data_IF_044106319567
#
_entry.id   IF_044106319567
#
_cell.length_a   1.000
_cell.length_b   1.000
_cell.length_c   1.000
_cell.angle_alpha   90.00
_cell.angle_beta   90.00
_cell.angle_gamma   90.00
#
_symmetry.space_group_name_H-M   'P 1'
#
loop_
_entity.id
_entity.type
_entity.pdbx_description
1 polymer ?
#
# COMPACT_ATOMS: atom_id res chain seq x y z
N UNK A 1 -16.27 16.49 -18.91
CA UNK A 1 -15.24 16.05 -20.05
C UNK A 1 -13.60 16.15 -19.44
N UNK A 2 -12.92 17.18 -19.07
CA UNK A 2 -11.77 16.63 -18.58
C UNK A 2 -11.46 15.55 -17.85
N UNK A 3 -12.32 14.84 -16.79
CA UNK A 3 -12.34 13.77 -16.30
C UNK A 3 -12.19 12.37 -17.39
N UNK A 4 -12.74 12.74 -18.19
CA UNK A 4 -12.88 11.35 -19.44
C UNK A 4 -11.75 11.40 -19.87
N UNK A 5 -11.31 12.79 -20.39
CA UNK A 5 -9.75 12.61 -21.52
C UNK A 5 -8.67 12.33 -20.09
N UNK A 6 -8.47 12.27 -18.68
CA UNK A 6 -7.82 11.82 -18.18
C UNK A 6 -8.05 10.46 -18.00
N UNK A 7 -9.17 10.05 -17.61
CA UNK A 7 -9.50 8.61 -17.98
C UNK A 7 -8.71 7.82 -18.71
N UNK A 8 -9.03 8.41 -20.12
CA UNK A 8 -8.41 8.23 -21.29
C UNK A 8 -6.85 7.48 -21.68
N UNK A 9 -6.40 9.10 -21.22
CA UNK A 9 -4.81 9.02 -21.16
C UNK A 9 -4.06 7.93 -19.92
N UNK A 10 -4.84 7.18 -19.03
CA UNK A 10 -4.68 6.44 -17.65
C UNK A 10 -4.81 5.54 -18.48
N UNK A 11 -5.80 5.40 -19.28
CA UNK A 11 -6.41 3.86 -19.72
C UNK A 11 -5.26 3.51 -21.05
N UNK A 12 -5.01 4.31 -21.78
CA UNK A 12 -4.06 4.12 -23.16
C UNK A 12 -2.41 3.90 -21.84
N UNK A 13 -2.18 4.09 -21.36
CA UNK A 13 -0.68 3.80 -20.59
C UNK A 13 -1.07 2.69 -19.91
N UNK A 14 -1.99 2.14 -18.87
CA UNK A 14 -2.58 1.23 -18.55
C UNK A 14 -2.81 -0.38 -19.25
N UNK A 15 -3.72 -0.24 -20.66
CA UNK A 15 -3.50 -0.47 -21.68
C UNK A 15 -2.22 -1.67 -22.53
N UNK A 16 -1.21 -0.66 -22.19
CA UNK A 16 0.30 -1.16 -22.90
C UNK A 16 0.65 -1.97 -21.67
N UNK A 17 0.70 -1.60 -20.38
CA UNK A 17 1.14 -2.66 -19.64
C UNK A 17 0.38 -3.61 -19.38
N UNK A 18 -0.57 -3.83 -19.22
CA UNK A 18 -1.53 -5.41 -19.37
C UNK A 18 -2.37 -5.39 -21.04
N UNK A 19 -1.70 -5.77 -21.58
CA UNK A 19 -2.46 -5.54 -22.97
C UNK A 19 -3.57 -6.91 -23.18
N UNK A 20 -3.79 -7.74 -22.27
CA UNK A 20 -4.14 -8.80 -22.10
C UNK A 20 -5.73 -8.73 -20.73
N UNK A 21 -5.79 -8.08 -20.10
CA UNK A 21 -6.69 -7.36 -18.89
C UNK A 21 -7.85 -6.78 -19.81
N UNK A 22 -8.99 -6.94 -19.21
CA UNK A 22 -10.24 -5.95 -19.15
C UNK A 22 -10.15 -5.59 -18.26
N UNK A 23 -10.71 -4.31 -17.93
CA UNK A 23 -10.66 -3.14 -16.63
C UNK A 23 -11.91 -2.92 -16.32
N UNK A 24 -12.60 -2.80 -15.41
CA UNK A 24 -14.02 -2.25 -14.37
C UNK A 24 -13.57 -0.92 -13.74
N UNK A 25 -14.76 0.06 -13.67
CA UNK A 25 -14.35 0.97 -12.48
C UNK A 25 -14.65 -0.09 -11.12
N UNK A 26 -14.02 0.27 -10.20
CA UNK A 26 -14.06 -0.50 -8.89
C UNK A 26 -15.79 0.24 -8.49
N UNK A 27 -16.38 0.94 -8.21
CA UNK A 27 -17.92 1.26 -7.96
C UNK A 27 -19.05 0.32 -8.90
N UNK A 28 -18.69 0.08 -10.19
CA UNK A 28 -19.00 -1.20 -10.84
C UNK A 28 -18.69 -2.16 -10.38
N UNK A 29 -17.51 -2.68 -10.34
CA UNK A 29 -17.33 -4.14 -9.83
C UNK A 29 -18.08 -4.15 -8.59
N UNK A 30 -18.10 -3.12 -7.13
CA UNK A 30 -18.55 -3.76 -6.25
C UNK A 30 -20.54 -3.08 -6.53
N UNK A 31 -20.86 -2.38 -7.07
CA UNK A 31 -22.38 -2.17 -6.83
C UNK A 31 -23.06 -3.10 -7.94
N UNK A 32 -22.95 -3.77 -8.94
CA UNK A 32 -23.18 -4.37 -9.74
C UNK A 32 -22.90 -6.20 -9.61
N UNK A 33 -22.06 -6.52 -8.25
CA UNK A 33 -22.22 -7.74 -7.78
C UNK A 33 -23.82 -7.95 -7.14
N UNK A 34 -24.27 -9.08 -7.83
CA UNK A 34 -25.09 -9.21 -7.47
C UNK A 34 -25.58 -10.23 -6.06
N UNK A 35 -23.77 -10.33 -4.91
CA UNK A 35 -23.80 -10.53 -3.97
C UNK A 35 -23.92 -9.44 -2.64
N UNK A 36 -24.88 -9.83 -1.98
CA UNK A 36 -24.93 -8.51 -0.86
C UNK A 36 -23.79 -8.56 -0.25
N UNK A 37 -23.48 -9.84 0.41
CA UNK A 37 -22.50 -9.60 1.20
C UNK A 37 -21.34 -9.54 1.17
N UNK A 38 -20.83 -9.65 -0.20
CA UNK A 38 -19.62 -9.02 -0.72
C UNK A 38 -19.46 -7.13 -0.89
N UNK A 39 -20.92 -6.90 -1.46
CA UNK A 39 -21.17 -5.38 -1.08
C UNK A 39 -21.20 -4.75 0.11
N UNK A 40 -21.61 -5.98 0.84
CA UNK A 40 -21.41 -5.17 2.71
C UNK A 40 -20.20 -5.21 3.11
N UNK A 41 -19.55 -5.74 2.56
CA UNK A 41 -18.12 -6.09 2.79
C UNK A 41 -17.28 -4.42 2.55
N UNK A 42 -17.51 -4.31 1.26
CA UNK A 42 -16.89 -3.04 0.19
C UNK A 42 -17.49 -1.48 1.06
N UNK A 43 -18.80 -1.94 1.67
CA UNK A 43 -19.29 -0.72 1.83
C UNK A 43 -19.14 -0.24 3.44
N UNK A 44 -19.16 -1.22 4.51
CA UNK A 44 -18.15 -1.61 5.95
C UNK A 44 -17.38 -1.16 6.16
N UNK A 45 -15.96 -1.38 4.90
CA UNK A 45 -14.81 -1.48 4.72
C UNK A 45 -14.36 0.14 4.52
N UNK A 46 -14.93 0.71 3.17
CA UNK A 46 -14.89 2.02 2.89
C UNK A 46 -15.70 3.00 3.86
N UNK A 47 -16.49 2.79 5.02
CA UNK A 47 -16.75 3.69 5.88
C UNK A 47 -15.58 3.51 7.30
N UNK A 48 -15.13 2.14 7.50
CA UNK A 48 -14.19 2.14 8.75
C UNK A 48 -13.06 2.88 8.14
N UNK A 49 -13.03 3.00 7.16
CA UNK A 49 -11.56 3.44 6.14
C UNK A 49 -11.78 4.94 6.30
N UNK A 50 -12.46 5.48 5.90
CA UNK A 50 -12.77 6.90 6.16
C UNK A 50 -12.66 7.84 7.47
N UNK A 51 -13.60 7.13 8.45
CA UNK A 51 -12.94 7.21 9.52
C UNK A 51 -11.82 6.80 10.29
N UNK A 52 -11.12 6.37 10.01
CA UNK A 52 -9.53 5.37 10.76
C UNK A 52 -8.67 6.49 10.25
N UNK A 53 -8.68 6.81 8.51
CA UNK A 53 -7.47 7.44 8.05
C UNK A 53 -7.86 8.86 8.09
N UNK A 54 -9.13 9.44 8.56
CA UNK A 54 -9.41 10.75 8.92
C UNK A 54 -8.85 10.88 10.21
N UNK A 55 -9.03 10.04 11.62
CA UNK A 55 -8.16 10.28 12.32
C UNK A 55 -6.34 10.90 11.91
N UNK A 56 -5.96 10.02 11.10
CA UNK A 56 -4.17 9.93 11.17
C UNK A 56 -4.17 11.13 10.25
N UNK A 57 -5.11 12.19 10.16
CA UNK A 57 -5.01 13.41 9.12
C UNK A 57 -5.26 13.58 7.83
N UNK A 58 -5.77 12.20 7.32
CA UNK A 58 -6.24 12.46 5.69
C UNK A 58 -7.60 12.58 5.57
N UNK A 59 -7.71 13.64 4.55
CA UNK A 59 -9.14 14.69 4.53
C UNK A 59 -9.83 13.81 3.35
N UNK A 60 -9.71 13.12 2.74
CA UNK A 60 -10.27 12.25 1.66
C UNK A 60 -9.55 11.23 1.44
N UNK A 61 -10.50 10.21 0.60
CA UNK A 61 -10.02 9.00 0.23
C UNK A 61 -10.09 8.85 -1.56
N UNK A 62 -9.29 8.10 -1.99
CA UNK A 62 -8.86 8.06 -3.56
C UNK A 62 -10.72 7.95 -3.99
N UNK A 63 -11.10 8.74 -4.88
CA UNK A 63 -12.26 8.64 -5.68
C UNK A 63 -12.10 7.27 -6.53
N UNK A 64 -13.39 6.25 -5.78
CA UNK A 64 -13.72 5.17 -6.40
C UNK A 64 -13.63 5.33 -8.09
N UNK A 65 -14.31 6.19 -8.51
CA UNK A 65 -14.06 6.78 -9.93
C UNK A 65 -12.85 6.62 -10.67
N UNK A 66 -11.64 6.65 -9.83
CA UNK A 66 -10.39 6.53 -10.16
C UNK A 66 -9.64 5.19 -9.84
N UNK A 67 -10.43 4.31 -9.36
CA UNK A 67 -9.81 3.02 -9.21
C UNK A 67 -10.18 1.71 -10.76
N UNK A 68 -9.18 1.54 -11.25
CA UNK A 68 -9.91 0.50 -12.44
C UNK A 68 -9.42 -0.97 -11.59
N UNK A 69 -10.34 -1.52 -12.14
CA UNK A 69 -10.15 -3.13 -11.46
C UNK A 69 -10.07 -4.23 -12.67
N UNK A 70 -8.78 -4.87 -12.97
CA UNK A 70 -9.20 -5.85 -14.01
C UNK A 70 -9.78 -7.21 -13.78
N UNK A 71 -10.75 -7.79 -14.41
CA UNK A 71 -11.82 -8.16 -14.04
C UNK A 71 -11.74 -9.60 -14.99
N UNK A 72 -10.79 -9.43 -16.22
CA UNK A 72 -10.77 -10.58 -16.92
C UNK A 72 -9.35 -10.80 -17.77
N UNK A 73 -9.00 -11.61 -18.04
CA UNK A 73 -7.75 -11.59 -19.20
C UNK A 73 -8.10 -12.72 -20.33
N UNK A 74 -7.20 -12.43 -21.04
CA UNK A 74 -7.26 -13.08 -22.41
C UNK A 74 -6.34 -14.26 -22.48
N UNK A 75 -5.70 -14.23 -20.96
CA UNK A 75 -4.42 -15.17 -20.82
C UNK A 75 -4.89 -16.42 -19.81
N UNK A 76 -4.59 -17.71 -20.04
CA UNK A 76 -5.43 -18.45 -19.65
C UNK A 76 -4.25 -18.76 -18.36
N UNK A 77 -3.23 -17.97 -18.03
CA UNK A 77 -2.32 -18.35 -16.90
C UNK A 77 -2.71 -16.83 -15.61
N UNK A 78 -3.29 -16.08 -16.07
CA UNK A 78 -3.23 -14.47 -15.57
C UNK A 78 -4.75 -14.78 -14.12
N UNK A 79 -3.85 -14.37 -12.92
CA UNK A 79 -4.17 -14.53 -11.76
C UNK A 79 -4.04 -13.35 -11.20
N UNK A 80 -4.80 -12.87 -10.64
CA UNK A 80 -5.29 -11.55 -10.24
C UNK A 80 -4.79 -11.05 -8.23
N UNK A 81 -4.92 -10.36 -7.78
CA UNK A 81 -5.47 -9.92 -6.22
C UNK A 81 -4.21 -9.05 -5.62
N UNK A 82 -4.38 -8.71 -5.03
CA UNK A 82 -2.93 -7.40 -4.29
C UNK A 82 -1.56 -7.59 -4.59
N UNK A 83 -1.06 -9.25 -5.24
CA UNK A 83 0.28 -9.30 -5.39
C UNK A 83 0.18 -9.27 -6.94
N UNK A 84 -0.57 -8.93 -8.09
CA UNK A 84 -0.62 -9.15 -9.09
C UNK A 84 0.12 -8.13 -9.83
N UNK A 85 1.09 -8.07 -10.72
CA UNK A 85 2.26 -7.03 -10.95
C UNK A 85 1.91 -6.60 -11.63
N UNK A 86 2.56 -5.40 -11.65
CA UNK A 86 2.06 -3.66 -12.41
C UNK A 86 1.64 -2.99 -11.89
N UNK A 87 0.79 -3.67 -10.78
CA UNK A 87 -0.78 -2.43 -10.18
C UNK A 87 -0.05 -1.44 -8.71
N UNK A 88 -1.24 -1.28 -8.84
CA UNK A 88 -1.06 -0.24 -7.48
C UNK A 88 -1.24 1.96 -7.99
N UNK A 89 -1.26 2.33 -6.89
CA UNK A 89 -1.45 3.76 -7.62
C UNK A 89 -0.60 4.36 -8.35
N UNK A 90 -1.19 5.23 -8.88
CA UNK A 90 -0.21 6.01 -10.20
C UNK A 90 -0.27 7.67 -9.98
N UNK A 91 0.12 8.23 -9.09
CA UNK A 91 0.27 9.90 -8.76
C UNK A 91 -0.18 10.57 -10.07
N UNK A 92 1.08 10.64 -11.41
CA UNK A 92 0.39 11.38 -11.82
C UNK A 92 -1.23 11.28 -12.78
N UNK A 93 -1.03 10.36 -12.97
CA UNK A 93 -2.48 9.88 -13.87
C UNK A 93 -3.45 9.99 -12.28
N UNK A 94 -3.30 10.25 -10.96
CA UNK A 94 -4.21 10.56 -10.11
C UNK A 94 -5.26 9.50 -10.01
N UNK A 95 -4.64 7.81 -10.26
CA UNK A 95 -5.63 6.74 -10.49
C UNK A 95 -5.10 5.43 -10.01
N UNK A 96 -5.38 4.40 -9.44
CA UNK A 96 -5.64 3.02 -8.91
C UNK A 96 -5.67 2.21 -10.53
N UNK A 97 -5.10 1.36 -10.63
CA UNK A 97 -5.19 0.09 -10.94
C UNK A 97 -4.81 -1.03 -10.39
N UNK A 98 -5.51 -2.00 -10.08
CA UNK A 98 -5.40 -3.25 -9.63
C UNK A 98 -6.62 -4.75 -10.34
N UNK A 99 -6.35 -5.84 -9.94
CA UNK A 99 -6.81 -7.14 -10.35
C UNK A 99 -8.11 -7.76 -9.43
N UNK A 100 -8.82 -8.21 -9.86
CA UNK A 100 -9.81 -8.31 -8.48
C UNK A 100 -8.86 -9.76 -8.35
N UNK A 101 -9.10 -10.77 -6.80
CA UNK A 101 -8.17 -11.95 -6.97
C UNK A 101 -8.84 -12.81 -7.62
N UNK A 102 -8.15 -14.31 -7.75
CA UNK A 102 -8.48 -15.47 -8.44
C UNK A 102 -8.22 -15.52 -10.04
N UNK A 103 -8.47 -16.39 -10.84
CA UNK A 103 -8.04 -16.74 -11.82
C UNK A 103 -8.75 -15.55 -12.90
N UNK A 104 -8.33 -14.82 -13.17
CA UNK A 104 -8.84 -13.80 -14.52
C UNK A 104 -9.16 -14.41 -15.94
N UNK A 105 -8.97 -15.64 -16.42
CA UNK A 105 -9.72 -16.20 -17.41
C UNK A 105 -10.46 -17.07 -16.93
N UNK A 106 -10.90 -17.36 -15.70
CA UNK A 106 -12.23 -18.18 -15.41
C UNK A 106 -13.85 -17.33 -15.18
N UNK A 107 -14.32 -17.72 -15.81
CA UNK A 107 -16.07 -17.03 -15.55
C UNK A 107 -16.49 -16.92 -14.39
N UNK A 108 -15.92 -18.18 -13.54
CA UNK A 108 -16.50 -18.47 -11.68
C UNK A 108 -15.60 -17.58 -11.04
N UNK A 109 -16.25 -16.36 -10.64
CA UNK A 109 -15.30 -15.91 -9.63
C UNK A 109 -14.46 -16.87 -8.19
N UNK A 110 -13.81 -16.37 -7.83
CA UNK A 110 -13.60 -16.66 -6.37
C UNK A 110 -14.58 -16.39 -5.24
N UNK A 111 -14.49 -16.77 -4.21
CA UNK A 111 -15.44 -15.92 -3.09
C UNK A 111 -15.71 -14.45 -3.09
N UNK A 112 -16.76 -14.48 -3.65
CA UNK A 112 -17.27 -12.50 -3.39
C UNK A 112 -16.94 -11.90 -2.72
N UNK A 113 -16.50 -12.42 -1.03
CA UNK A 113 -16.40 -11.66 0.22
C UNK A 113 -15.03 -11.39 -0.23
N UNK A 114 -14.25 -12.53 -0.53
CA UNK A 114 -12.43 -12.77 -0.44
C UNK A 114 -12.25 -11.64 -1.62
N UNK A 115 -12.79 -11.43 -2.42
CA UNK A 115 -12.60 -10.90 -3.52
C UNK A 115 -12.94 -9.13 -3.43
N UNK A 116 -13.89 -9.24 -2.45
CA UNK A 116 -14.17 -7.71 -1.93
C UNK A 116 -13.73 -7.44 -0.60
N UNK A 117 -13.02 -8.33 -0.33
CA UNK A 117 -11.76 -8.10 1.21
C UNK A 117 -10.61 -7.70 -0.01
N UNK A 118 -9.79 -8.23 -0.74
CA UNK A 118 -8.61 -7.97 -1.32
C UNK A 118 -9.22 -7.24 -1.86
N UNK A 119 -10.07 -6.50 -2.99
CA UNK A 119 -10.33 -5.60 -3.04
C UNK A 119 -10.38 -4.15 -2.48
N UNK A 120 -10.68 -4.04 -1.27
CA UNK A 120 -10.75 -3.82 0.22
C UNK A 120 -9.65 -3.17 0.35
N UNK A 121 -8.28 -4.45 0.52
CA UNK A 121 -7.07 -4.19 1.27
C UNK A 121 -6.19 -2.97 -0.58
N UNK A 122 -6.39 -3.18 -1.47
CA UNK A 122 -5.84 -2.74 -2.62
C UNK A 122 -6.73 -1.33 -2.35
N UNK A 123 -7.70 -1.11 -2.28
CA UNK A 123 -7.82 0.22 -2.15
C UNK A 123 -7.77 1.09 -0.83
N UNK A 124 -7.72 0.38 0.26
CA UNK A 124 -7.00 0.93 1.34
C UNK A 124 -5.33 1.28 1.31
N UNK A 125 -4.80 0.55 0.60
CA UNK A 125 -3.29 0.79 0.13
C UNK A 125 -3.13 1.58 -0.53
N UNK A 126 -3.96 1.97 -1.76
CA UNK A 126 -4.00 2.86 -2.25
C UNK A 126 -4.60 4.11 -1.82
N UNK A 127 -5.39 4.67 -1.35
CA UNK A 127 -6.04 5.60 -0.43
C UNK A 127 -4.79 6.40 0.74
N UNK A 128 -4.06 5.68 0.69
CA UNK A 128 -2.62 5.63 1.64
C UNK A 128 -1.61 6.67 0.74
N UNK A 129 -1.25 5.73 -0.19
CA UNK A 129 -0.66 6.39 -1.26
C UNK A 129 -0.78 7.77 -2.15
N UNK A 130 -2.17 8.19 -2.54
CA UNK A 130 -2.90 8.29 -2.64
C UNK A 130 -3.35 10.21 -2.03
N UNK A 131 -3.12 9.55 -0.37
CA UNK A 131 -2.73 10.92 0.50
C UNK A 131 -1.48 11.29 0.76
N UNK A 132 -0.49 10.75 0.42
CA UNK A 132 0.81 11.05 0.79
C UNK A 132 1.22 11.97 0.26
N UNK A 133 1.65 12.97 1.26
CA UNK A 133 2.40 14.49 1.28
C UNK A 133 3.55 13.71 0.11
N UNK A 134 3.89 14.85 -0.88
CA UNK A 134 4.79 14.88 -1.51
C UNK A 134 5.34 16.56 -2.04
N UNK A 135 6.61 16.32 -2.24
CA UNK A 135 6.93 17.84 -2.86
C UNK A 135 7.32 16.95 -4.54
N UNK A 136 7.33 18.61 -5.43
CA UNK A 136 7.99 18.75 -6.40
C UNK A 136 8.61 19.62 -6.77
N UNK A 137 9.74 19.43 -7.31
CA UNK A 137 10.74 20.54 -7.88
C UNK A 137 11.10 20.85 -9.51
N UNK A 138 11.07 21.82 -9.93
CA UNK A 138 11.95 22.00 -11.22
C UNK A 138 13.33 22.02 -11.25
N UNK A 139 13.80 21.08 -11.85
CA UNK A 139 15.33 20.64 -12.50
C UNK A 139 15.45 20.74 -13.80
N UNK A 140 15.80 21.95 -13.68
CA UNK A 140 15.37 22.81 -15.68
C UNK A 140 14.30 22.58 -15.92
N UNK A 141 14.37 21.71 -17.11
CA UNK A 141 12.69 21.41 -18.13
C UNK A 141 12.13 20.22 -17.19
N UNK A 142 12.67 19.27 -16.22
CA UNK A 142 12.28 18.22 -16.03
C UNK A 142 11.36 18.67 -14.08
N UNK A 143 10.49 18.01 -14.12
CA UNK A 143 9.62 17.68 -12.76
C UNK A 143 10.00 16.49 -12.01
N UNK A 144 10.54 16.62 -11.19
CA UNK A 144 11.24 15.66 -9.80
C UNK A 144 10.52 15.73 -8.56
N UNK A 145 10.30 14.94 -8.02
CA UNK A 145 10.09 14.06 -6.48
C UNK A 145 11.15 14.33 -5.86
N UNK A 146 10.49 15.25 -5.14
CA UNK A 146 12.12 15.51 -4.43
C UNK A 146 11.14 14.75 -2.91
N UNK A 147 10.20 14.60 -2.56
CA UNK A 147 9.71 14.23 -1.18
C UNK A 147 8.37 12.78 -1.78
N UNK A 148 8.30 11.90 -0.60
CA UNK A 148 7.26 11.10 -0.81
C UNK A 148 7.07 10.49 0.24
N UNK A 149 5.95 10.96 1.01
CA UNK A 149 5.57 10.84 2.94
C UNK A 149 6.98 11.39 3.04
N UNK A 150 7.34 10.56 4.06
CA UNK A 150 8.85 10.48 4.85
C UNK A 150 10.10 10.30 3.92
N UNK A 151 10.07 9.75 2.97
CA UNK A 151 11.29 9.61 1.98
C UNK A 151 11.74 10.93 1.34
N UNK A 152 12.79 10.84 1.01
CA UNK A 152 13.59 12.41 0.21
C UNK A 152 14.36 11.61 -0.66
N UNK A 153 14.57 12.89 -1.62
CA UNK A 153 16.23 12.45 -2.83
C UNK A 153 16.40 13.85 -2.28
N UNK A 154 17.94 14.18 -2.61
CA UNK A 154 18.48 15.26 -3.18
C UNK A 154 18.45 15.50 -4.67
N UNK A 155 19.39 16.50 -4.66
CA UNK A 155 19.37 17.26 -5.71
C UNK A 155 20.13 16.54 -7.43
N UNK A 156 20.66 15.00 -6.44
CA UNK A 156 21.24 14.24 -7.23
C UNK A 156 20.62 12.82 -7.51
N UNK A 157 19.12 13.07 -7.33
CA UNK A 157 17.84 11.48 -6.82
C UNK A 157 18.50 10.79 -6.11
N UNK A 158 19.65 11.28 -5.02
CA UNK A 158 20.01 10.23 -3.87
C UNK A 158 18.92 9.82 -3.17
N UNK A 159 18.84 9.18 -2.36
CA UNK A 159 17.34 8.50 -1.49
C UNK A 159 17.99 9.23 0.13
N UNK A 160 17.22 9.66 0.60
CA UNK A 160 17.14 9.59 2.35
C UNK A 160 17.52 8.48 2.58
N UNK A 161 17.27 7.44 2.36
CA UNK A 161 17.90 6.47 3.22
C UNK A 161 18.46 5.09 2.37
N UNK A 162 19.44 4.59 2.67
CA UNK A 162 20.07 3.47 1.57
C UNK A 162 18.91 2.29 1.60
N UNK A 163 19.42 1.22 0.82
CA UNK A 163 18.97 0.22 0.44
C UNK A 163 19.72 -0.58 1.50
N UNK A 164 18.33 -1.73 2.01
CA UNK A 164 18.90 -2.40 3.08
C UNK A 164 20.25 -3.76 2.33
N UNK A 165 20.77 -4.38 3.09
CA UNK A 165 21.89 -5.24 2.75
C UNK A 165 21.08 -6.62 2.87
N UNK A 166 21.38 -7.51 2.03
CA UNK A 166 20.42 -8.99 1.50
C UNK A 166 20.71 -9.26 2.38
N UNK A 167 21.33 -9.40 3.58
CA UNK A 167 21.42 -9.76 5.30
C UNK A 167 20.58 -9.35 6.15
N UNK A 168 20.33 -7.92 6.30
CA UNK A 168 19.59 -7.09 6.82
C UNK A 168 18.27 -7.90 7.75
N UNK A 169 18.15 -8.03 8.95
CA UNK A 169 17.30 -8.84 9.36
C UNK A 169 16.24 -7.45 9.56
N UNK A 170 16.28 -6.36 9.69
CA UNK A 170 15.66 -5.20 9.71
C UNK A 170 15.81 -4.38 8.83
N UNK A 171 14.80 -3.55 8.56
CA UNK A 171 14.63 -2.64 7.29
C UNK A 171 14.90 -0.85 8.23
N UNK A 172 15.97 -0.38 7.46
CA UNK A 172 16.37 0.75 7.83
C UNK A 172 15.71 2.20 6.25
N UNK A 173 15.40 1.54 5.32
CA UNK A 173 15.07 1.74 4.21
C UNK A 173 13.55 2.53 4.71
N UNK A 174 13.33 4.23 4.47
CA UNK A 174 12.24 4.66 4.76
C UNK A 174 11.34 3.69 3.10
N UNK A 175 11.76 3.72 2.69
CA UNK A 175 10.89 3.35 1.31
C UNK A 175 9.98 2.33 2.08
N UNK A 176 10.79 1.13 2.34
CA UNK A 176 10.48 0.05 2.79
C UNK A 176 9.24 0.15 4.68
N UNK A 177 9.81 0.79 4.96
CA UNK A 177 9.05 1.42 6.06
C UNK A 177 7.33 2.02 6.20
N UNK A 178 7.58 2.83 4.98
CA UNK A 178 6.39 3.83 4.35
C UNK A 178 5.51 2.21 3.61
N UNK A 179 5.81 1.26 2.95
CA UNK A 179 5.08 0.38 1.98
C UNK A 179 4.43 -0.55 3.28
N UNK A 180 5.02 -0.90 4.19
CA UNK A 180 4.80 -1.97 5.37
C UNK A 180 4.06 -1.06 6.42
N UNK A 181 4.04 0.09 6.60
CA UNK A 181 3.40 0.83 7.54
C UNK A 181 1.87 1.13 6.50
N UNK A 182 1.86 1.57 4.90
CA UNK A 182 0.35 1.06 4.30
C UNK A 182 -0.07 -0.10 4.20
N UNK A 183 0.63 -0.98 4.02
CA UNK A 183 -0.20 -2.18 3.84
C UNK A 183 -0.03 -3.09 5.08
N UNK A 184 0.41 -2.79 6.18
CA UNK A 184 -0.16 -3.01 7.74
C UNK A 184 -1.41 -2.06 7.88
N UNK A 185 -1.41 -0.89 7.58
CA UNK A 185 -2.44 0.05 7.99
C UNK A 185 -4.23 -1.00 6.86
N UNK A 186 -3.87 -1.02 5.85
CA UNK A 186 -4.86 -1.85 4.55
C UNK A 186 -5.41 -2.58 5.27
N UNK A 187 -4.27 -3.94 6.11
CA UNK A 187 -4.74 -5.26 6.44
C UNK A 187 -5.65 -4.66 7.73
N UNK A 188 -5.35 -3.85 8.35
CA UNK A 188 -6.05 -4.11 10.08
C UNK A 188 -7.66 -3.77 9.07
N UNK A 189 -7.45 -3.01 8.44
CA UNK A 189 -9.04 -2.42 8.35
C UNK A 189 -9.99 -3.96 7.68
N UNK A 190 -9.30 -4.53 7.02
CA UNK A 190 -9.62 -5.70 6.07
C UNK A 190 -9.81 -6.79 6.70
N UNK A 191 -8.97 -6.43 8.29
CA UNK A 191 -9.36 -7.82 9.34
C UNK A 191 -10.47 -7.18 10.13
N UNK A 192 -10.58 -6.04 10.91
CA UNK A 192 -11.23 -5.43 11.34
C UNK A 192 -12.98 -5.60 10.74
N UNK A 193 -12.77 -5.67 9.22
CA UNK A 193 -14.02 -5.64 8.49
C UNK A 193 -14.06 -7.31 8.65
N UNK A 194 -13.39 -8.27 8.08
CA UNK A 194 -13.68 -9.72 8.30
C UNK A 194 -14.46 -10.33 9.99
N UNK A 195 -13.66 -9.75 10.87
CA UNK A 195 -14.36 -9.66 11.95
C UNK A 195 -15.84 -9.20 12.27
N UNK A 196 -15.87 -8.39 12.24
CA UNK A 196 -17.19 -7.73 11.98
C UNK A 196 -18.35 -8.35 11.30
N UNK A 197 -18.18 -8.69 10.31
CA UNK A 197 -19.37 -9.64 9.15
C UNK A 197 -18.95 -10.93 9.59
N UNK A 198 -18.07 -11.48 10.27
CA UNK A 198 -17.97 -13.05 10.95
C UNK A 198 -17.67 -13.82 10.18
N UNK A 199 -16.75 -13.25 8.91
CA UNK A 199 -15.69 -13.50 7.66
C UNK A 199 -14.77 -14.60 8.58
N UNK A 200 -14.57 -16.05 8.30
CA UNK A 200 -13.77 -16.60 8.41
C UNK A 200 -12.68 -17.76 7.85
N UNK A 201 -11.70 -18.34 7.75
CA UNK A 201 -11.55 -19.45 6.70
C UNK A 201 -11.86 -20.51 6.50
N UNK A 202 -13.31 -20.39 6.61
CA UNK A 202 -14.38 -21.29 5.73
C UNK A 202 -14.46 -20.63 4.19
N UNK A 203 -14.11 -20.14 3.62
CA UNK A 203 -13.73 -20.00 2.71
C UNK A 203 -12.76 -21.15 2.22
N UNK A 204 -13.08 -21.79 0.53
CA UNK A 204 -12.15 -22.76 0.28
C UNK A 204 -10.65 -22.79 0.64
N UNK A 205 -10.65 -24.66 1.11
CA UNK A 205 -9.07 -24.80 1.33
C UNK A 205 -8.20 -24.09 0.39
N UNK A 206 -8.76 -23.92 -0.81
CA UNK A 206 -7.57 -23.27 -2.28
C UNK A 206 -7.22 -21.61 -1.82
N UNK A 207 -8.40 -20.97 -1.06
CA UNK A 207 -8.76 -19.19 -0.20
C UNK A 207 -8.10 -19.31 0.79
N UNK A 208 -7.99 -19.91 1.26
CA UNK A 208 -7.50 -19.65 2.82
C UNK A 208 -6.05 -18.72 3.14
N UNK A 209 -5.26 -19.41 2.25
CA UNK A 209 -4.09 -18.23 1.71
C UNK A 209 -4.26 -17.18 1.73
N UNK A 210 -4.87 -16.40 0.78
CA UNK A 210 -5.44 -15.38 0.17
C UNK A 210 -6.02 -14.64 1.52
N UNK A 211 -7.06 -15.92 2.23
CA UNK A 211 -7.51 -14.48 3.22
C UNK A 211 -6.66 -14.39 4.41
N UNK A 212 -5.70 -15.01 4.74
CA UNK A 212 -4.73 -14.74 6.07
C UNK A 212 -4.21 -13.59 5.45
N UNK A 213 -3.45 -13.69 3.87
CA UNK A 213 -2.91 -12.64 3.37
C UNK A 213 -3.70 -10.73 3.59
N UNK A 214 -4.83 -11.00 2.97
CA UNK A 214 -5.80 -10.14 3.47
C UNK A 214 -5.97 -9.50 4.36
N UNK A 215 -5.97 -9.94 5.32
CA UNK A 215 -5.89 -9.78 7.36
C UNK A 215 -5.14 -9.28 7.52
N UNK A 216 -3.80 -9.84 7.14
CA UNK A 216 -2.41 -9.69 7.96
C UNK A 216 -2.66 -10.96 9.12
N UNK A 217 -2.95 -12.26 8.92
CA UNK A 217 -2.70 -13.45 10.05
C UNK A 217 -1.98 -14.42 9.02
N UNK A 218 -0.64 -14.08 8.25
CA UNK A 218 -0.38 -15.33 7.68
C UNK A 218 0.71 -16.15 8.94
N UNK A 219 1.20 -16.90 8.86
CA UNK A 219 1.71 -17.95 9.72
C UNK A 219 3.02 -18.07 9.24
N UNK A 220 4.36 -18.01 9.53
CA UNK A 220 5.51 -18.97 9.23
C UNK A 220 5.36 -20.20 8.20
N UNK A 221 4.35 -21.35 8.71
CA UNK A 221 4.23 -22.36 7.60
C UNK A 221 3.29 -22.34 6.61
N UNK A 222 2.63 -21.29 6.36
CA UNK A 222 1.82 -20.86 4.71
C UNK A 222 3.14 -20.72 4.15
N UNK A 223 4.48 -20.32 4.29
CA UNK A 223 5.19 -19.78 3.03
C UNK A 223 5.99 -21.64 2.68
N UNK A 224 5.51 -22.19 3.19
CA UNK A 224 6.01 -23.50 3.17
C UNK A 224 5.58 -24.73 2.18
N UNK A 225 4.59 -23.92 1.82
CA UNK A 225 3.50 -25.12 0.66
C UNK A 225 2.49 -24.41 -0.21
N UNK A 226 3.54 -23.97 -1.38
CA UNK A 226 2.95 -23.51 -2.80
C UNK A 226 2.10 -24.42 -3.52
N UNK A 227 0.96 -24.37 -3.43
CA UNK A 227 0.32 -25.33 -4.74
C UNK A 227 0.71 -25.37 -5.92
N UNK A 228 0.92 -26.41 -7.06
CA UNK A 228 1.52 -26.25 -8.02
C UNK A 228 0.87 -25.04 -9.27
N UNK A 229 1.02 -24.53 -9.96
CA UNK A 229 0.64 -23.97 -11.28
C UNK A 229 0.52 -22.28 -11.13
N UNK A 230 -0.81 -21.79 -11.27
CA UNK A 230 -1.04 -20.43 -12.04
C UNK A 230 -1.05 -19.06 -10.14
N UNK A 231 -1.65 -20.41 -9.10
CA UNK A 231 -1.54 -20.16 -7.74
C UNK A 231 -0.21 -20.18 -6.91
N UNK A 232 1.05 -20.81 -7.47
CA UNK A 232 2.09 -20.92 -7.39
C UNK A 232 2.92 -19.02 -7.40
N UNK A 233 2.61 -18.44 -8.73
CA UNK A 233 3.04 -17.58 -8.57
C UNK A 233 2.66 -15.94 -7.84
N UNK A 234 1.41 -16.42 -7.71
CA UNK A 234 0.70 -15.48 -6.44
C UNK A 234 1.21 -15.91 -5.27
N UNK A 235 1.22 -16.48 -5.01
CA UNK A 235 1.84 -17.45 -3.54
C UNK A 235 3.30 -16.88 -3.28
N UNK A 236 4.69 -16.70 -4.65
CA UNK A 236 5.71 -16.67 -4.41
C UNK A 236 5.63 -14.82 -4.54
N UNK A 237 5.22 -14.51 -4.96
CA UNK A 237 4.73 -12.80 -5.03
C UNK A 237 4.33 -12.28 -3.82
N UNK A 238 3.25 -12.95 -3.46
CA UNK A 238 2.72 -13.26 -1.69
C UNK A 238 4.10 -12.82 -0.30
N UNK A 239 4.29 -14.20 -0.67
CA UNK A 239 6.01 -14.68 -0.03
C UNK A 239 7.08 -14.15 0.05
N UNK A 240 7.25 -13.58 -1.38
CA UNK A 240 8.09 -12.33 -2.01
C UNK A 240 7.84 -10.90 -1.27
N UNK A 241 6.78 -10.75 -1.01
CA UNK A 241 6.38 -10.10 -0.84
C UNK A 241 6.31 -9.31 1.14
N UNK A 242 5.73 -10.29 1.50
CA UNK A 242 5.78 -10.53 3.01
C UNK A 242 7.32 -10.49 3.72
N UNK A 243 8.48 -10.89 2.98
CA UNK A 243 9.29 -11.74 3.17
C UNK A 243 10.40 -9.92 3.17
N UNK A 244 10.05 -9.19 2.01
CA UNK A 244 10.91 -8.05 1.45
C UNK A 244 9.93 -6.95 2.07
N UNK A 245 9.12 -6.88 2.89
CA UNK A 245 7.89 -5.45 3.17
C UNK A 245 7.49 -5.87 4.68
N UNK A 246 6.46 -6.72 4.75
CA UNK A 246 6.01 -6.84 5.86
C UNK A 246 6.63 -7.38 6.99
N UNK A 247 7.25 -8.27 6.86
CA UNK A 247 8.35 -9.05 8.49
C UNK A 247 9.52 -7.98 8.72
N UNK A 248 10.00 -7.34 7.62
CA UNK A 248 10.95 -6.36 7.52
C UNK A 248 10.31 -5.33 8.41
N UNK A 249 9.36 -4.49 8.21
CA UNK A 249 8.89 -3.65 8.93
C UNK A 249 7.87 -4.07 10.38
N UNK A 250 7.47 -5.74 10.39
CA UNK A 250 7.06 -5.60 12.04
C UNK A 250 8.60 -5.75 12.45
N UNK A 251 9.24 -5.88 11.83
CA UNK A 251 11.19 -6.59 13.06
C UNK A 251 11.39 -4.74 13.17
N UNK A 252 11.36 -3.79 12.33
CA UNK A 252 11.47 -2.18 12.56
C UNK A 252 10.98 -2.12 13.52
N UNK A 253 9.73 -2.09 13.40
CA UNK A 253 8.49 -1.75 14.59
C UNK A 253 9.32 -2.35 15.97
N UNK A 254 8.95 -3.30 16.00
CA UNK A 254 10.33 -4.49 17.46
C UNK A 254 11.13 -4.13 17.91
N UNK A 255 12.15 -3.68 16.94
CA UNK A 255 13.57 -2.70 17.41
C UNK A 255 13.23 -1.45 17.82
N UNK A 256 12.46 -0.62 16.75
CA UNK A 256 12.34 0.83 17.17
C UNK A 256 11.43 0.94 18.49
N UNK A 257 10.50 0.26 18.26
CA UNK A 257 9.12 0.67 19.04
C UNK A 257 8.94 0.05 20.67
N UNK A 258 9.54 -1.16 20.35
CA UNK A 258 8.94 -2.51 21.35
C UNK A 258 7.98 -2.65 21.73
N UNK A 259 7.60 -2.32 22.73
CA UNK A 259 5.94 -2.13 23.49
C UNK A 259 5.22 -1.32 22.87
N UNK A 260 5.79 -0.74 22.17
CA UNK A 260 5.03 0.95 21.90
C UNK A 260 5.26 1.05 20.59
N UNK A 261 5.37 -0.31 19.66
CA UNK A 261 4.82 -0.05 18.35
C UNK A 261 3.91 0.38 17.55
N UNK A 262 2.42 -0.03 17.96
CA UNK A 262 1.31 0.34 17.58
C UNK A 262 1.49 2.46 17.60
N UNK A 263 1.98 3.28 18.55
CA UNK A 263 2.32 4.19 18.99
C UNK A 263 3.63 4.91 17.65
N UNK A 264 4.26 4.01 17.21
CA UNK A 264 5.23 3.91 16.60
C UNK A 264 4.88 3.81 14.89
N UNK A 265 3.44 3.02 15.27
CA UNK A 265 3.45 2.52 13.76
C UNK A 265 2.08 3.85 13.35
N UNK A 266 1.12 4.23 14.21
CA UNK A 266 0.36 5.82 14.22
C UNK A 266 1.41 7.18 13.48
N UNK A 267 2.65 7.21 14.12
CA UNK A 267 3.36 8.52 14.10
C UNK A 267 3.80 8.29 12.47
N UNK A 268 4.28 7.14 12.03
CA UNK A 268 4.77 7.02 10.87
C UNK A 268 3.67 7.23 9.49
N UNK A 269 2.44 7.00 9.99
CA UNK A 269 1.64 6.76 9.09
C UNK A 269 1.06 8.46 8.93
N UNK A 270 0.86 8.83 10.72
CA UNK A 270 0.61 10.61 10.60
C UNK A 270 1.94 11.69 9.80
N UNK A 271 2.92 10.55 9.81
CA UNK A 271 4.02 11.99 8.91
C UNK A 271 4.16 11.38 7.97
N UNK A 272 3.89 10.47 7.10
CA UNK A 272 3.61 9.73 5.71
C UNK A 272 2.32 10.78 5.15
N UNK A 273 0.99 10.56 5.79
CA UNK A 273 0.14 11.23 5.40
C UNK A 273 0.82 13.28 4.99
N UNK A 274 0.96 13.97 6.53
CA UNK A 274 1.04 14.87 6.91
C UNK A 274 2.32 15.87 6.13
N UNK A 275 3.55 14.66 5.80
CA UNK A 275 5.01 15.19 5.57
C UNK A 275 5.50 16.05 6.82
N UNK A 276 4.88 15.98 7.95
CA UNK A 276 5.26 16.54 8.95
C UNK A 276 6.22 15.76 10.02
N UNK A 277 7.67 15.49 10.24
CA UNK A 277 8.33 14.74 10.87
C UNK A 277 8.32 14.80 12.36
N UNK A 278 7.61 16.15 12.76
CA UNK A 278 8.39 16.60 14.17
C UNK A 278 8.20 15.86 15.05
N UNK A 279 6.56 14.89 15.19
CA UNK A 279 5.94 13.87 15.97
C UNK A 279 6.96 12.68 16.04
N UNK A 280 7.17 12.20 14.72
CA UNK A 280 7.57 11.13 15.09
C UNK A 280 9.26 11.33 15.56
N UNK A 281 10.19 11.88 14.84
CA UNK A 281 11.50 12.81 15.35
C UNK A 281 11.78 12.97 16.83
N UNK A 282 10.83 13.43 17.61
CA UNK A 282 10.76 13.94 18.47
C UNK A 282 10.59 12.66 19.92
N UNK A 283 9.65 11.61 19.32
CA UNK A 283 9.04 10.73 19.91
C UNK A 283 10.67 9.76 20.00
N UNK A 284 11.06 9.35 19.05
CA UNK A 284 12.71 8.69 18.61
C UNK A 284 13.61 9.02 18.78
N UNK A 285 13.68 10.41 19.55
CA UNK A 285 14.45 11.38 20.07
C UNK A 285 14.73 10.60 21.29
N UNK A 286 13.59 10.72 22.45
CA UNK A 286 12.84 10.94 23.52
C UNK A 286 13.45 9.51 23.58
N UNK A 287 13.81 8.44 22.76
CA UNK A 287 14.01 6.99 23.16
C UNK A 287 14.74 5.98 22.95
N UNK A 288 15.92 6.99 21.52
CA UNK A 288 16.92 6.53 21.19
C UNK A 288 17.93 7.58 21.33
N UNK A 289 17.79 8.71 21.89
CA UNK A 289 18.71 10.04 22.17
C UNK A 289 18.74 10.58 21.22
N UNK A 290 19.35 12.10 21.49
CA UNK A 290 19.05 13.34 20.15
C UNK A 290 19.09 13.10 18.73
N UNK A 291 18.63 13.20 17.58
CA UNK A 291 18.74 12.65 16.20
C UNK A 291 18.98 11.76 15.88
N UNK A 292 17.72 11.05 16.59
CA UNK A 292 17.79 9.48 15.99
C UNK A 292 17.05 9.19 14.87
N UNK A 293 16.13 9.89 14.15
CA UNK A 293 15.73 9.98 13.12
C UNK A 293 16.95 10.00 12.21
N UNK A 294 17.67 10.99 12.15
CA UNK A 294 19.36 11.22 11.40
C UNK A 294 19.86 10.00 11.66
N UNK A 295 20.29 9.72 12.65
CA UNK A 295 21.38 8.62 12.67
C UNK A 295 20.38 7.37 12.15
N UNK A 296 19.46 7.25 11.79
CA UNK A 296 18.98 5.80 12.03
C UNK A 296 18.40 5.70 10.48
N UNK A 297 18.41 6.62 10.15
CA UNK A 297 17.45 6.86 8.48
C UNK A 297 18.79 7.05 7.05
N UNK A 298 19.52 8.04 8.02
CA UNK A 298 20.36 9.30 6.85
C UNK A 298 21.60 8.36 6.27
N UNK A 299 21.23 8.13 4.35
CA UNK A 299 22.51 7.30 4.07
C UNK A 299 24.08 8.66 4.27
N UNK A 300 24.68 7.66 3.92
CA UNK A 300 25.93 8.82 3.85
C UNK A 300 26.53 8.85 2.47
N UNK A 301 25.35 8.64 0.93
CA UNK A 301 25.33 9.09 -0.29
C UNK A 301 24.57 10.38 -0.06
N UNK A 302 23.49 10.28 0.77
CA UNK A 302 22.94 11.81 0.97
C UNK A 302 23.24 12.68 1.12
N UNK A 303 23.42 14.05 0.49
CA UNK A 303 23.95 14.85 0.49
C UNK A 303 22.71 16.43 0.54
N UNK A 304 21.69 16.11 0.48
CA UNK A 304 20.60 17.22 0.94
C UNK A 304 20.47 17.77 2.38
N UNK A 305 19.46 18.78 2.86
CA UNK A 305 19.36 19.01 3.71
C UNK A 305 18.71 18.09 4.71
N UNK A 306 18.69 18.15 6.20
CA UNK A 306 17.58 17.27 6.90
C UNK A 306 16.36 17.67 7.39
N UNK A 307 15.45 16.85 7.54
CA UNK A 307 14.31 16.98 7.55
C UNK A 307 13.39 18.27 8.38
N UNK A 308 14.64 18.43 9.66
CA UNK A 308 14.66 18.96 10.81
C UNK A 308 14.97 20.40 10.64
N UNK A 309 15.32 20.97 9.74
CA UNK A 309 15.97 22.26 9.15
C UNK A 309 15.20 22.90 8.11
N UNK A 310 14.12 22.38 8.00
CA UNK A 310 12.66 22.97 6.80
C UNK A 310 11.46 23.90 7.63
N UNK A 311 11.45 23.03 8.81
CA UNK A 311 10.44 23.74 9.45
C UNK A 311 10.32 25.09 10.27
N UNK A 312 12.00 25.09 10.68
CA UNK A 312 12.20 26.75 10.65
C UNK A 312 12.54 27.69 9.34
N UNK A 313 12.11 27.43 8.35
CA UNK A 313 11.85 28.19 7.19
C UNK A 313 10.84 28.51 6.50
N UNK A 314 9.69 27.24 6.95
CA UNK A 314 8.01 27.51 6.53
C UNK A 314 7.42 28.27 7.38
N UNK A 315 8.21 28.94 8.66
CA UNK A 315 7.50 29.65 9.38
C UNK A 315 7.85 31.27 9.26
N UNK A 316 8.76 31.50 8.10
CA UNK A 316 9.09 32.85 7.98
C UNK A 316 8.41 33.74 6.42
N UNK A 317 7.51 32.48 5.96
CA UNK A 317 7.12 33.04 4.97
C UNK A 317 5.96 33.65 4.80
#
# INVERSE_FOLDING_TARGET
MAHLLAARRATAALDRAHPHITFSLLHWVVDTSSDEPAREVFRQGAALLADRYGELGLSRLLPTDRVWVGVRSTRPDAFGGFHHPNQGYRHVQLASVVTRYGRLNDPRPASPELVALDLLRSYAHDCLHWGSFREYRLQGEQVIRSRYGINRRDQHGRTYSSQDRSDASSTRNLGIVMEGATDREARMISAAVADRLGLAERIAAADRLAFRDTTGRLEPSDFDHAEPGVATRFHLAMAGYEHGVGARYQRFLADMGGPEADTLHALIIAAVISGNLFGLSSWLDQRHGPEAFRRTFRSSAYSGPDPDEWTTTASRA
#
